data_IF_566207931804
#
_entry.id   IF_566207931804
#
_cell.length_a   1.000
_cell.length_b   1.000
_cell.length_c   1.000
_cell.angle_alpha   90.00
_cell.angle_beta   90.00
_cell.angle_gamma   90.00
#
_symmetry.space_group_name_H-M   'P 1'
#
loop_
_entity.id
_entity.type
_entity.pdbx_description
1 polymer ?
#
# COMPACT_ATOMS: atom_id res chain seq x y z
N UNK A 1 12.86 64.46 31.89
CA UNK A 1 13.45 63.87 30.79
C UNK A 1 13.77 62.64 30.19
N UNK A 2 13.26 61.65 30.17
CA UNK A 2 14.29 60.14 30.23
C UNK A 2 13.32 59.42 28.61
N UNK A 3 14.55 59.25 27.58
CA UNK A 3 14.12 58.71 26.81
C UNK A 3 13.57 57.04 26.67
N UNK A 4 13.00 56.11 26.61
CA UNK A 4 12.87 54.88 26.98
C UNK A 4 13.77 53.99 25.37
N UNK A 5 14.31 53.37 25.72
CA UNK A 5 14.75 52.35 24.36
C UNK A 5 14.01 51.39 24.25
N UNK A 6 13.48 51.39 22.75
CA UNK A 6 12.67 50.38 22.35
C UNK A 6 13.77 49.00 22.03
N UNK A 7 13.81 47.91 22.35
CA UNK A 7 14.20 46.78 22.04
C UNK A 7 13.31 46.36 20.91
N UNK A 8 14.17 45.52 19.71
CA UNK A 8 13.39 45.44 18.83
C UNK A 8 13.48 43.96 19.09
N UNK A 9 12.07 42.78 18.80
CA UNK A 9 12.02 41.57 18.37
C UNK A 9 12.54 40.66 17.71
N UNK A 10 13.36 39.87 17.90
CA UNK A 10 13.67 38.73 16.97
C UNK A 10 12.84 38.32 16.40
N UNK A 11 13.04 38.60 15.27
CA UNK A 11 11.73 37.74 14.01
C UNK A 11 12.33 36.25 13.84
N UNK A 12 11.45 35.21 14.91
CA UNK A 12 11.66 33.59 14.56
C UNK A 12 10.83 33.18 13.29
N UNK A 13 12.44 32.77 12.42
CA UNK A 13 11.75 32.19 11.30
C UNK A 13 11.17 30.84 11.40
N UNK A 14 9.93 31.76 10.90
CA UNK A 14 9.08 30.82 10.30
C UNK A 14 9.33 29.26 9.83
N UNK A 15 8.94 28.16 10.71
CA UNK A 15 9.23 26.59 9.61
C UNK A 15 8.21 26.73 8.25
N UNK A 16 8.67 26.53 7.19
CA UNK A 16 7.49 26.26 6.00
C UNK A 16 6.67 25.29 6.76
N UNK A 17 5.48 25.30 6.12
CA UNK A 17 4.18 25.19 6.31
C UNK A 17 3.96 24.33 5.59
N UNK A 18 3.78 22.82 5.37
CA UNK A 18 3.72 21.91 4.48
C UNK A 18 2.12 22.16 4.30
N UNK A 19 1.55 23.15 3.17
CA UNK A 19 0.24 23.25 3.51
C UNK A 19 -0.34 22.03 3.59
N UNK A 20 -2.10 21.67 3.81
CA UNK A 20 -2.59 21.01 4.44
C UNK A 20 -3.46 20.73 2.97
N UNK A 21 -3.47 19.33 2.49
CA UNK A 21 -3.96 19.02 1.05
C UNK A 21 -5.41 19.55 1.03
N UNK A 22 -6.03 20.02 -0.16
CA UNK A 22 -7.11 20.49 -0.25
C UNK A 22 -7.92 19.35 -0.45
N UNK A 23 -9.13 19.49 0.30
CA UNK A 23 -10.38 18.81 0.90
C UNK A 23 -10.59 17.79 -0.17
N UNK A 24 -10.40 17.95 -1.31
CA UNK A 24 -10.90 16.71 -2.46
C UNK A 24 -9.91 15.55 -2.46
N UNK A 25 -8.71 15.62 -1.42
CA UNK A 25 -7.97 14.65 -1.56
C UNK A 25 -7.26 14.09 -0.62
N UNK A 26 -8.19 14.00 1.20
CA UNK A 26 -7.95 13.87 2.02
C UNK A 26 -7.10 12.33 1.58
N UNK A 27 -6.21 11.33 2.06
CA UNK A 27 -6.23 10.00 2.26
C UNK A 27 -6.45 8.97 2.60
N UNK A 28 -7.09 8.13 2.64
CA UNK A 28 -7.90 7.13 2.90
C UNK A 28 -7.90 6.85 4.42
N UNK A 29 -9.05 6.58 5.49
CA UNK A 29 -8.12 6.57 6.96
C UNK A 29 -8.02 7.53 7.42
N UNK A 30 -7.56 8.90 7.04
CA UNK A 30 -6.87 9.82 7.15
C UNK A 30 -6.21 9.78 8.72
N UNK A 31 -7.68 10.08 9.70
CA UNK A 31 -7.16 10.26 11.18
C UNK A 31 -6.91 9.01 11.73
N UNK A 32 -7.82 8.04 11.26
CA UNK A 32 -7.39 6.63 11.55
C UNK A 32 -6.15 5.58 12.08
N UNK A 33 -5.58 6.22 10.89
CA UNK A 33 -4.23 5.99 10.31
C UNK A 33 -3.01 6.65 11.24
N UNK A 34 -3.20 7.84 11.63
CA UNK A 34 -2.79 8.50 12.11
C UNK A 34 -2.39 8.42 13.91
N UNK A 35 -3.99 8.51 14.52
CA UNK A 35 -4.19 7.63 15.50
C UNK A 35 -3.85 6.34 15.66
N UNK A 36 -3.64 5.00 15.18
CA UNK A 36 -2.92 4.16 14.82
C UNK A 36 -1.54 4.48 15.15
N UNK A 37 -1.02 4.96 14.72
CA UNK A 37 0.32 4.88 14.47
C UNK A 37 0.90 6.01 15.68
N UNK A 38 0.08 6.27 16.67
CA UNK A 38 0.17 7.37 17.59
C UNK A 38 1.31 8.03 17.48
N UNK A 39 1.75 8.85 16.66
CA UNK A 39 3.26 9.32 16.36
C UNK A 39 3.55 10.30 17.84
N UNK A 40 4.95 10.18 17.59
CA UNK A 40 5.66 10.89 18.83
C UNK A 40 6.42 11.96 18.33
N UNK A 41 7.10 13.03 19.04
CA UNK A 41 7.80 14.02 18.30
C UNK A 41 8.85 13.49 17.63
N UNK A 42 9.74 12.66 18.38
CA UNK A 42 11.13 12.41 18.16
C UNK A 42 11.72 11.32 17.78
N UNK A 43 10.06 10.51 17.47
CA UNK A 43 9.81 9.40 16.70
C UNK A 43 10.58 9.05 15.57
N UNK A 44 10.51 7.98 15.08
CA UNK A 44 11.16 7.40 13.37
C UNK A 44 9.83 6.73 13.22
N UNK A 45 9.42 7.35 11.81
CA UNK A 45 8.66 6.34 10.84
C UNK A 45 8.44 6.22 9.60
N UNK A 46 8.40 5.06 9.23
CA UNK A 46 8.16 4.87 7.42
C UNK A 46 6.90 4.74 6.97
N UNK A 47 7.06 5.35 5.88
CA UNK A 47 6.03 5.56 5.02
C UNK A 47 6.10 4.03 4.10
N UNK A 48 5.75 2.92 3.75
CA UNK A 48 6.13 2.36 2.95
C UNK A 48 5.90 2.21 1.77
N UNK A 49 5.01 3.01 1.52
CA UNK A 49 3.61 3.15 0.01
C UNK A 49 3.32 4.97 -0.21
N UNK A 50 4.93 5.46 -0.17
CA UNK A 50 3.99 7.27 -0.39
C UNK A 50 3.12 7.30 -0.86
N UNK A 51 3.01 7.10 -2.54
CA UNK A 51 2.07 7.40 -3.30
C UNK A 51 2.31 8.94 -3.75
N UNK A 52 1.46 9.65 -3.14
CA UNK A 52 1.46 11.64 -2.82
C UNK A 52 1.31 12.14 -1.74
N UNK A 53 2.13 11.17 -0.87
CA UNK A 53 2.54 11.77 0.58
C UNK A 53 1.29 12.28 1.33
N UNK A 54 0.14 11.84 1.42
CA UNK A 54 -1.00 11.85 1.96
C UNK A 54 -0.11 11.90 3.24
N UNK A 55 -0.21 10.75 4.05
CA UNK A 55 -0.20 9.92 5.30
C UNK A 55 1.17 10.79 5.37
N UNK A 56 2.08 10.53 4.94
CA UNK A 56 3.52 10.99 4.97
C UNK A 56 3.76 12.28 5.47
N UNK A 57 2.76 13.70 5.39
CA UNK A 57 2.67 14.59 5.60
C UNK A 57 2.12 14.81 6.98
N UNK A 58 1.00 13.73 6.74
CA UNK A 58 -0.04 13.92 8.25
C UNK A 58 0.96 13.16 9.45
N UNK A 59 2.24 12.56 9.58
CA UNK A 59 3.38 12.14 10.45
C UNK A 59 4.22 13.37 9.98
N UNK A 60 4.77 13.92 9.23
CA UNK A 60 5.90 14.68 9.07
C UNK A 60 5.08 15.99 10.36
N UNK A 61 4.06 16.51 10.12
CA UNK A 61 3.21 17.41 10.73
C UNK A 61 3.24 17.30 12.18
N UNK A 62 3.50 16.18 12.93
CA UNK A 62 3.47 15.62 14.38
C UNK A 62 4.55 15.35 14.67
N UNK A 63 5.44 15.37 13.78
CA UNK A 63 7.18 14.95 14.52
C UNK A 63 7.99 16.33 14.58
N UNK A 64 8.24 16.15 15.73
CA UNK A 64 9.30 17.38 16.15
C UNK A 64 10.95 17.25 15.33
N UNK A 65 11.55 18.64 15.80
CA UNK A 65 13.40 18.59 15.06
C UNK A 65 13.88 17.30 15.15
N UNK A 66 13.35 16.40 15.91
CA UNK A 66 14.42 15.69 15.98
C UNK A 66 13.91 14.03 15.65
N UNK A 67 12.24 14.35 14.96
CA UNK A 67 11.59 13.16 14.16
C UNK A 67 12.51 12.95 13.21
N UNK A 68 11.88 11.78 12.44
CA UNK A 68 12.62 11.64 10.91
C UNK A 68 11.04 11.07 10.39
N UNK A 69 11.42 11.03 9.61
CA UNK A 69 10.36 10.46 8.41
C UNK A 69 11.04 9.90 7.38
N UNK A 70 11.12 8.54 6.95
CA UNK A 70 11.49 7.53 5.94
C UNK A 70 10.21 7.12 4.93
N UNK A 71 10.38 7.70 3.74
CA UNK A 71 9.53 7.38 2.77
C UNK A 71 9.94 5.99 1.48
N UNK A 72 9.10 5.40 1.61
CA UNK A 72 9.11 4.36 -0.14
C UNK A 72 8.56 4.46 -1.06
N UNK A 73 8.54 4.09 -2.09
CA UNK A 73 7.94 4.22 -3.32
C UNK A 73 8.63 3.15 -4.31
N UNK A 74 7.77 2.19 -4.82
CA UNK A 74 8.54 1.55 -6.05
C UNK A 74 8.45 2.36 -7.54
N UNK A 75 7.21 3.43 -7.16
CA UNK A 75 6.95 4.30 -8.50
C UNK A 75 7.31 5.52 -8.24
N UNK A 76 8.44 5.66 -9.86
CA UNK A 76 9.48 6.64 -9.86
C UNK A 76 8.60 7.74 -9.97
N UNK A 77 7.30 7.99 -10.15
CA UNK A 77 6.38 9.07 -10.18
C UNK A 77 5.95 9.76 -8.97
N UNK A 78 5.72 8.40 -7.74
CA UNK A 78 5.95 9.17 -6.91
C UNK A 78 7.29 9.69 -5.73
N UNK A 79 8.63 9.11 -6.26
CA UNK A 79 9.49 9.45 -5.59
C UNK A 79 9.87 10.51 -6.37
N UNK A 80 9.48 11.12 -7.93
CA UNK A 80 9.34 12.10 -8.15
C UNK A 80 8.66 13.36 -7.39
N UNK A 81 7.77 13.20 -6.95
CA UNK A 81 6.87 13.55 -5.46
C UNK A 81 7.34 14.02 -4.61
N UNK A 82 7.59 13.13 -3.84
CA UNK A 82 8.61 12.73 -2.64
C UNK A 82 9.99 13.70 -2.91
N UNK A 83 10.74 13.70 -4.12
CA UNK A 83 11.59 14.36 -3.61
C UNK A 83 11.32 16.18 -3.83
N UNK A 84 10.35 16.24 -4.76
CA UNK A 84 10.15 17.34 -4.73
C UNK A 84 9.78 18.51 -3.64
N UNK A 85 8.53 17.71 -3.00
CA UNK A 85 7.82 18.27 -1.73
C UNK A 85 8.22 17.63 -0.58
N UNK A 86 9.27 16.54 0.06
CA UNK A 86 9.41 16.64 1.02
C UNK A 86 11.15 16.44 1.42
N UNK A 87 12.01 16.20 0.16
CA UNK A 87 13.44 16.13 0.92
C UNK A 87 13.50 17.68 0.52
N UNK A 88 12.97 18.55 0.77
CA UNK A 88 13.45 19.94 1.40
C UNK A 88 13.56 20.02 2.98
N UNK A 89 12.74 19.70 3.67
CA UNK A 89 12.83 19.30 5.22
C UNK A 89 13.72 17.78 5.51
N UNK A 90 14.51 18.54 5.88
CA UNK A 90 16.05 17.88 6.44
C UNK A 90 15.74 16.46 7.68
N UNK A 91 14.21 16.43 8.05
CA UNK A 91 13.67 14.85 9.10
C UNK A 91 13.13 13.57 7.92
N UNK A 92 13.24 14.28 6.34
CA UNK A 92 12.79 13.15 5.63
C UNK A 92 14.17 12.15 5.40
N UNK A 93 14.21 11.44 4.82
CA UNK A 93 14.62 10.35 3.72
C UNK A 93 13.97 9.61 2.87
N UNK A 94 13.88 9.41 0.94
CA UNK A 94 13.94 8.80 0.32
C UNK A 94 14.51 7.64 0.14
N UNK A 95 13.46 7.07 -0.04
CA UNK A 95 14.11 5.69 -1.14
C UNK A 95 12.97 4.71 -2.41
N UNK A 96 13.74 5.03 -3.74
CA UNK A 96 13.01 4.12 -4.50
C UNK A 96 13.38 2.38 -4.46
N UNK A 97 11.86 1.80 -4.10
CA UNK A 97 12.07 0.44 -3.63
C UNK A 97 10.89 -0.21 -3.62
N UNK A 98 11.09 -1.07 -3.27
CA UNK A 98 9.66 -2.16 -2.72
C UNK A 98 9.57 -1.92 -1.05
N UNK A 99 8.69 -2.14 -0.12
CA UNK A 99 8.76 -1.70 1.27
C UNK A 99 8.84 -3.43 1.44
N UNK A 100 8.89 -4.59 0.64
CA UNK A 100 9.41 -5.65 0.70
C UNK A 100 11.20 -5.81 0.66
N UNK A 101 11.63 -4.55 0.36
CA UNK A 101 13.24 -4.47 0.50
C UNK A 101 13.68 -3.22 1.64
N UNK A 102 12.61 -3.04 2.98
CA UNK A 102 13.34 -2.25 3.71
C UNK A 102 14.32 -2.66 4.65
N UNK A 103 14.73 -3.38 4.59
CA UNK A 103 16.14 -4.40 5.60
C UNK A 103 17.16 -3.97 4.95
N UNK A 104 17.54 -4.01 3.33
CA UNK A 104 18.41 -2.98 2.80
C UNK A 104 18.72 -1.46 2.87
N UNK A 105 17.68 -1.05 3.21
CA UNK A 105 17.45 0.59 3.98
C UNK A 105 18.35 0.72 5.34
N UNK A 106 19.52 1.26 4.91
CA UNK A 106 20.31 1.53 6.41
C UNK A 106 19.87 2.34 7.16
N UNK A 107 18.82 3.44 6.59
CA UNK A 107 17.71 4.29 7.21
C UNK A 107 17.09 3.56 8.27
N UNK A 108 16.63 2.48 7.76
CA UNK A 108 15.58 1.40 9.16
C UNK A 108 16.29 1.06 9.99
N UNK A 109 17.98 0.92 9.97
CA UNK A 109 18.75 0.17 11.17
C UNK A 109 18.54 0.43 12.20
N UNK A 110 18.42 1.93 12.70
CA UNK A 110 18.31 1.97 14.08
C UNK A 110 16.82 1.82 14.78
N UNK A 111 15.54 1.07 13.84
CA UNK A 111 14.43 0.64 14.34
C UNK A 111 13.63 1.52 14.16
N UNK A 112 12.25 1.12 14.27
CA UNK A 112 11.32 2.30 13.69
C UNK A 112 10.13 2.29 14.78
N UNK A 113 9.33 3.59 15.09
CA UNK A 113 8.53 3.53 15.71
C UNK A 113 7.15 3.33 15.11
N UNK A 114 6.90 3.74 14.05
CA UNK A 114 5.57 3.67 13.26
C UNK A 114 6.74 2.61 12.02
N UNK A 115 5.62 2.02 11.42
CA UNK A 115 5.02 1.49 10.19
C UNK A 115 4.00 1.47 9.23
N UNK A 116 3.87 2.36 8.13
CA UNK A 116 2.78 2.26 7.37
C UNK A 116 2.65 1.50 6.24
N UNK A 117 1.99 0.99 5.69
CA UNK A 117 1.99 0.10 4.94
C UNK A 117 0.23 0.95 3.78
N UNK A 118 -0.22 1.57 2.73
CA UNK A 118 -1.72 1.95 2.34
C UNK A 118 -1.57 1.11 0.95
N UNK A 119 -1.71 -0.03 1.23
CA UNK A 119 -1.65 -1.28 -0.22
C UNK A 119 -2.55 -0.56 -1.17
N UNK A 120 -2.35 -1.35 -2.47
CA UNK A 120 -2.79 -1.44 -3.88
C UNK A 120 -2.61 -0.16 -4.61
N UNK A 121 -3.15 0.49 -5.25
CA UNK A 121 -2.93 1.68 -6.34
C UNK A 121 -3.24 2.85 -6.21
N UNK A 122 -2.32 3.89 -6.40
CA UNK A 122 -2.16 5.10 -6.50
C UNK A 122 -3.70 5.73 -6.77
N UNK A 123 -3.96 7.29 -6.94
CA UNK A 123 -5.00 7.49 -7.50
C UNK A 123 -4.43 8.02 -9.48
N UNK A 124 -3.16 8.58 -9.62
CA UNK A 124 -2.29 8.75 -10.96
C UNK A 124 -2.04 7.39 -11.70
N UNK A 125 -2.03 6.41 -10.64
CA UNK A 125 -2.20 5.10 -11.53
C UNK A 125 -3.22 4.62 -12.22
N UNK A 126 -4.16 4.94 -11.55
CA UNK A 126 -5.60 4.50 -11.96
C UNK A 126 -6.43 5.52 -13.19
N UNK A 127 -5.84 6.80 -12.99
CA UNK A 127 -6.46 8.27 -13.75
C UNK A 127 -5.88 8.18 -15.29
N UNK A 128 -4.49 7.51 -14.98
CA UNK A 128 -3.44 7.81 -16.14
C UNK A 128 -3.11 6.67 -16.92
N UNK A 129 -3.68 7.29 -18.40
CA UNK A 129 -4.09 5.70 -19.68
C UNK A 129 -3.00 5.26 -19.53
N UNK A 130 -2.14 5.88 -19.91
CA UNK A 130 -0.51 5.31 -19.88
C UNK A 130 -0.25 4.48 -19.10
N UNK A 131 -0.33 4.50 -18.10
CA UNK A 131 0.19 3.58 -16.69
C UNK A 131 -0.65 2.26 -16.80
N UNK A 132 -1.71 1.63 -17.55
CA UNK A 132 -2.40 0.91 -18.48
C UNK A 132 -3.06 0.11 -17.11
N UNK A 133 -3.38 0.67 -15.76
CA UNK A 133 -4.00 -0.31 -14.64
C UNK A 133 -5.31 -0.16 -15.13
N UNK A 134 -6.45 0.72 -15.90
CA UNK A 134 -7.41 1.06 -15.98
C UNK A 134 -7.69 0.68 -17.41
N UNK A 135 -9.02 0.41 -17.22
CA UNK A 135 -9.79 0.08 -19.01
C UNK A 135 -10.84 0.72 -18.88
N UNK A 136 -10.86 1.54 -18.22
CA UNK A 136 -11.65 2.97 -18.32
C UNK A 136 -11.48 4.28 -18.85
N UNK A 137 -10.52 4.38 -19.17
CA UNK A 137 -9.39 5.00 -20.78
C UNK A 137 -8.56 3.93 -20.98
N UNK A 138 -8.54 4.02 -22.04
CA UNK A 138 -7.60 2.99 -23.46
C UNK A 138 -6.47 3.30 -23.21
N UNK A 139 -5.27 2.60 -22.55
CA UNK A 139 -3.83 2.76 -22.89
C UNK A 139 -3.20 1.71 -23.03
N UNK A 140 -1.59 2.06 -23.05
CA UNK A 140 -0.95 0.77 -23.04
C UNK A 140 -1.24 -0.31 -21.79
N UNK A 141 -1.26 -1.70 -22.51
CA UNK A 141 -1.54 -3.01 -21.49
C UNK A 141 -0.45 -2.63 -20.41
N UNK A 142 0.22 -2.13 -19.47
CA UNK A 142 1.52 -2.23 -19.14
C UNK A 142 1.15 -2.82 -17.29
N UNK A 143 0.77 -2.01 -16.78
CA UNK A 143 0.12 -2.26 -15.35
C UNK A 143 1.30 -2.29 -14.16
N UNK A 144 2.91 -2.18 -14.59
CA UNK A 144 3.14 -1.96 -13.75
C UNK A 144 3.70 -0.65 -12.90
N UNK A 145 3.48 -0.90 -11.36
CA UNK A 145 3.97 0.38 -10.53
C UNK A 145 5.44 0.82 -10.59
N UNK A 146 6.85 0.17 -10.75
CA UNK A 146 7.78 0.34 -11.80
C UNK A 146 8.38 -0.08 -12.79
N UNK A 147 7.89 1.11 -13.86
CA UNK A 147 7.87 0.84 -15.68
C UNK A 147 9.57 0.33 -15.41
N UNK A 148 10.59 0.94 -14.90
CA UNK A 148 11.91 -0.03 -15.49
C UNK A 148 12.01 -1.20 -14.72
N UNK A 149 11.14 -2.00 -14.32
CA UNK A 149 11.34 -3.34 -14.03
C UNK A 149 10.45 -4.24 -14.59
N UNK A 150 10.88 -5.30 -14.51
CA UNK A 150 10.03 -7.06 -14.93
C UNK A 150 9.16 -7.11 -16.20
N UNK A 151 8.40 -7.80 -16.43
CA UNK A 151 7.33 -7.42 -18.13
C UNK A 151 6.24 -7.23 -17.40
N UNK A 152 5.93 -6.29 -18.59
CA UNK A 152 4.47 -5.64 -18.43
C UNK A 152 3.58 -6.84 -18.66
N UNK A 153 2.25 -6.16 -18.58
CA UNK A 153 0.58 -6.80 -18.45
C UNK A 153 0.69 -7.69 -19.90
N UNK A 154 0.87 -6.74 -21.05
CA UNK A 154 0.99 -7.09 -22.51
C UNK A 154 2.17 -8.19 -22.68
N UNK A 155 3.14 -7.83 -22.06
CA UNK A 155 4.49 -9.15 -22.73
C UNK A 155 4.30 -10.37 -21.79
N UNK A 156 3.74 -10.34 -20.69
CA UNK A 156 3.18 -11.87 -20.00
C UNK A 156 1.96 -12.33 -20.36
N UNK A 157 0.90 -11.65 -20.90
CA UNK A 157 0.09 -12.30 -21.72
C UNK A 157 0.23 -12.57 -22.75
N UNK A 158 1.39 -12.13 -23.54
CA UNK A 158 1.26 -12.06 -24.45
C UNK A 158 2.23 -13.88 -25.12
N UNK A 159 3.16 -14.38 -23.89
CA UNK A 159 4.22 -15.29 -23.50
C UNK A 159 3.42 -16.77 -22.80
N UNK A 160 2.56 -16.07 -21.68
CA UNK A 160 2.08 -17.12 -20.45
C UNK A 160 1.41 -17.90 -21.36
N UNK A 161 1.01 -19.47 -21.09
CA UNK A 161 -0.02 -20.49 -21.24
C UNK A 161 -1.53 -20.57 -20.26
N UNK A 162 -1.95 -21.07 -20.73
CA UNK A 162 -3.36 -20.75 -20.67
C UNK A 162 -3.38 -21.25 -19.37
N UNK A 163 -2.42 -22.23 -18.93
CA UNK A 163 -2.73 -22.49 -17.49
C UNK A 163 -2.14 -21.73 -16.24
N UNK A 164 -0.86 -20.77 -16.46
CA UNK A 164 -0.91 -19.71 -15.83
C UNK A 164 -1.66 -18.71 -15.91
N UNK A 165 -2.00 -18.35 -17.10
CA UNK A 165 -3.18 -17.19 -17.19
C UNK A 165 -4.75 -17.49 -15.83
N UNK A 166 -4.91 -18.21 -15.96
CA UNK A 166 -6.37 -19.49 -15.87
C UNK A 166 -5.66 -19.07 -13.87
N UNK A 167 -5.05 -19.80 -13.65
CA UNK A 167 -4.22 -19.91 -12.67
C UNK A 167 -3.70 -18.08 -11.74
N UNK A 168 -3.58 -17.51 -12.24
CA UNK A 168 -3.18 -15.72 -11.62
C UNK A 168 -4.70 -15.37 -11.36
N UNK A 169 -5.76 -15.38 -12.25
CA UNK A 169 -7.12 -14.96 -12.59
C UNK A 169 -8.05 -15.52 -11.64
N UNK A 170 -8.03 -17.08 -11.79
CA UNK A 170 -8.58 -17.52 -9.93
C UNK A 170 -7.79 -17.65 -8.81
N UNK A 171 -6.70 -17.22 -8.72
CA UNK A 171 -6.45 -17.07 -7.16
C UNK A 171 -6.35 -15.45 -6.61
N UNK A 172 -5.73 -14.86 -7.78
CA UNK A 172 -5.64 -13.26 -7.27
C UNK A 172 -7.16 -12.61 -7.49
N UNK A 173 -7.75 -12.99 -8.61
CA UNK A 173 -9.23 -12.29 -9.11
C UNK A 173 -10.37 -13.00 -8.50
N UNK A 174 -10.13 -14.27 -8.05
CA UNK A 174 -11.57 -14.89 -7.52
C UNK A 174 -12.52 -15.15 -8.81
N UNK A 175 -12.12 -15.14 -10.23
CA UNK A 175 -12.56 -14.93 -11.35
C UNK A 175 -13.29 -16.70 -11.68
N UNK A 176 -14.35 -17.06 -11.77
CA UNK A 176 -14.54 -18.66 -12.00
C UNK A 176 -14.65 -19.03 -13.46
N UNK A 177 -14.54 -17.90 -14.12
CA UNK A 177 -14.83 -18.19 -15.61
C UNK A 177 -13.10 -18.19 -16.34
N UNK A 178 -11.89 -18.56 -15.26
CA UNK A 178 -10.69 -18.03 -15.63
C UNK A 178 -10.18 -19.10 -16.58
N UNK A 179 -10.67 -19.82 -16.75
CA UNK A 179 -10.16 -21.18 -17.56
C UNK A 179 -10.29 -20.30 -18.85
N UNK A 180 -11.76 -20.05 -19.43
CA UNK A 180 -12.39 -19.49 -20.31
C UNK A 180 -11.84 -18.61 -20.91
N UNK A 181 -11.86 -17.09 -20.07
CA UNK A 181 -10.75 -16.25 -19.87
C UNK A 181 -9.15 -16.22 -20.65
N UNK A 182 -8.84 -17.17 -19.86
CA UNK A 182 -7.20 -17.97 -20.57
C UNK A 182 -7.40 -18.09 -22.00
N UNK A 183 -7.69 -19.39 -22.24
CA UNK A 183 -8.75 -19.63 -23.68
C UNK A 183 -8.76 -18.54 -24.48
N UNK A 184 -9.44 -17.55 -24.10
CA UNK A 184 -9.28 -16.84 -25.34
C UNK A 184 -8.43 -15.86 -25.47
N UNK A 185 -7.92 -15.25 -24.55
CA UNK A 185 -7.00 -14.38 -24.61
C UNK A 185 -5.47 -15.59 -25.26
N UNK A 186 -5.30 -16.70 -25.24
CA UNK A 186 -4.58 -17.44 -26.02
C UNK A 186 -4.87 -18.03 -27.63
N UNK A 187 -5.77 -18.16 -27.63
CA UNK A 187 -6.34 -18.17 -29.19
C UNK A 187 -6.10 -17.21 -29.83
N UNK A 188 -6.74 -15.75 -29.43
CA UNK A 188 -6.60 -14.62 -30.13
C UNK A 188 -5.02 -13.92 -30.07
N UNK A 189 -4.52 -13.74 -28.87
CA UNK A 189 -3.00 -13.07 -29.25
C UNK A 189 -1.66 -13.81 -30.51
N UNK A 190 -2.03 -15.02 -30.61
CA UNK A 190 -1.57 -15.39 -32.28
C UNK A 190 -1.51 -14.62 -33.41
N UNK A 191 -2.81 -14.51 -33.57
CA UNK A 191 -2.82 -13.36 -35.01
C UNK A 191 -3.03 -12.00 -34.16
N UNK A 192 -3.57 -11.51 -33.19
CA UNK A 192 -3.75 -10.27 -32.35
C UNK A 192 -2.76 -10.00 -31.22
N UNK A 193 -1.85 -9.84 -31.12
CA UNK A 193 -1.17 -9.46 -29.78
C UNK A 193 -1.79 -8.55 -28.90
N UNK A 194 -2.04 -8.54 -27.40
CA UNK A 194 -2.56 -7.65 -26.78
C UNK A 194 -1.47 -6.68 -26.76
N UNK A 195 -1.84 -5.00 -26.85
CA UNK A 195 -1.21 -3.69 -26.80
C UNK A 195 -1.84 -2.95 -25.63
N UNK A 196 -3.42 -3.17 -25.59
CA UNK A 196 -3.90 -2.05 -25.26
C UNK A 196 -5.35 -2.60 -23.88
N UNK A 197 -5.13 -1.62 -23.34
CA UNK A 197 -6.26 -2.07 -22.07
C UNK A 197 -8.14 -2.40 -22.75
N UNK A 198 -8.18 -1.29 -23.49
CA UNK A 198 -9.57 -2.03 -24.07
C UNK A 198 -9.48 -3.00 -24.83
N UNK A 199 -8.62 -3.65 -25.75
CA UNK A 199 -8.42 -5.01 -26.39
C UNK A 199 -8.73 -6.11 -25.25
N UNK A 200 -8.30 -5.89 -24.31
CA UNK A 200 -8.05 -7.30 -23.08
C UNK A 200 -9.30 -7.11 -22.57
N UNK A 201 -10.66 -5.95 -21.88
CA UNK A 201 -11.46 -5.50 -21.27
C UNK A 201 -12.17 -6.51 -22.43
N UNK A 202 -12.80 -5.99 -23.97
CA UNK A 202 -13.22 -6.32 -25.22
C UNK A 202 -13.35 -7.60 -24.96
N UNK A 203 -12.32 -8.90 -24.87
CA UNK A 203 -12.23 -9.63 -25.04
C UNK A 203 -12.35 -10.39 -23.69
N UNK A 204 -12.34 -10.18 -22.76
CA UNK A 204 -13.18 -10.50 -21.34
C UNK A 204 -14.57 -10.41 -21.21
N UNK A 205 -15.18 -9.29 -21.51
CA UNK A 205 -16.60 -9.16 -21.93
C UNK A 205 -17.46 -9.72 -22.28
N UNK A 206 -16.29 -10.19 -23.74
CA UNK A 206 -17.46 -10.68 -24.80
C UNK A 206 -17.20 -12.61 -24.45
N UNK A 207 -16.53 -12.87 -23.82
CA UNK A 207 -16.53 -14.18 -23.15
C UNK A 207 -17.07 -14.75 -21.94
N UNK A 208 -17.15 -13.57 -21.27
CA UNK A 208 -18.25 -13.91 -19.91
C UNK A 208 -19.44 -13.80 -20.04
N UNK A 209 -20.60 -14.61 -19.48
CA UNK A 209 -21.82 -14.59 -19.09
C UNK A 209 -22.26 -13.18 -19.25
N UNK A 210 -23.30 -12.66 -19.67
CA UNK A 210 -24.26 -11.76 -19.15
C UNK A 210 -25.03 -11.99 -17.98
N UNK A 211 -24.16 -11.27 -17.18
CA UNK A 211 -25.07 -11.05 -15.63
C UNK A 211 -25.53 -9.50 -15.06
N UNK A 212 -26.05 -10.22 -13.95
CA UNK A 212 -26.76 -8.95 -13.62
C UNK A 212 -26.01 -8.38 -12.71
N UNK A 213 -24.27 -8.27 -12.49
CA UNK A 213 -23.67 -7.72 -11.67
C UNK A 213 -23.47 -6.35 -12.04
N UNK A 214 -23.17 -5.42 -11.18
CA UNK A 214 -23.26 -4.16 -11.08
C UNK A 214 -21.60 -4.22 -11.80
N UNK A 215 -20.65 -4.50 -11.32
CA UNK A 215 -19.13 -4.52 -11.43
C UNK A 215 -19.46 -4.68 -13.24
N UNK A 216 -17.76 -4.32 -14.24
CA UNK A 216 -17.21 -4.56 -15.60
C UNK A 216 -16.52 -5.85 -14.85
N UNK A 217 -17.37 -6.72 -15.91
CA UNK A 217 -17.24 -7.96 -15.93
C UNK A 217 -15.26 -8.41 -16.11
N UNK A 218 -14.25 -7.54 -16.31
CA UNK A 218 -12.85 -7.16 -16.58
C UNK A 218 -12.81 -6.68 -15.32
N UNK A 219 -13.54 -6.26 -14.62
CA UNK A 219 -12.51 -5.79 -13.13
C UNK A 219 -11.84 -6.73 -12.41
N UNK A 220 -12.32 -7.80 -11.76
CA UNK A 220 -11.51 -8.80 -11.25
C UNK A 220 -10.20 -9.57 -12.22
N UNK A 221 -10.08 -9.82 -13.26
CA UNK A 221 -9.20 -10.27 -14.09
C UNK A 221 -7.77 -8.99 -14.35
N UNK A 222 -8.52 -7.61 -14.42
CA UNK A 222 -7.34 -6.45 -14.34
C UNK A 222 -6.99 -6.73 -13.05
N UNK A 223 -7.70 -6.75 -11.41
CA UNK A 223 -7.09 -6.99 -10.51
C UNK A 223 -6.01 -7.94 -10.16
N UNK A 224 -6.47 -9.07 -10.88
CA UNK A 224 -5.65 -10.43 -11.01
C UNK A 224 -4.57 -10.08 -10.86
N UNK A 225 -4.33 -9.83 -12.99
CA UNK A 225 -3.31 -9.21 -13.53
C UNK A 225 -2.32 -8.41 -13.01
N UNK A 226 -2.80 -7.12 -12.61
CA UNK A 226 -2.36 -6.14 -11.72
C UNK A 226 -1.19 -6.52 -10.66
N UNK A 227 -2.10 -7.43 -9.54
CA UNK A 227 -1.27 -8.17 -8.36
C UNK A 227 -0.23 -9.04 -8.73
N UNK A 228 -0.49 -9.55 -9.73
CA UNK A 228 0.81 -10.69 -10.44
C UNK A 228 1.72 -10.07 -10.91
N UNK A 229 1.77 -9.03 -11.75
CA UNK A 229 3.02 -8.07 -12.24
C UNK A 229 3.59 -7.46 -11.63
N UNK A 230 2.82 -6.77 -10.13
CA UNK A 230 3.00 -6.01 -9.25
C UNK A 230 3.93 -7.03 -8.06
N UNK A 231 3.70 -8.26 -7.82
CA UNK A 231 4.11 -9.20 -7.19
C UNK A 231 3.27 -8.62 -5.44
N UNK A 232 2.31 -8.11 -5.69
CA UNK A 232 1.56 -7.56 -4.75
C UNK A 232 1.85 -8.44 -3.17
N UNK A 233 0.82 -9.59 -3.36
CA UNK A 233 1.54 -10.46 -2.03
C UNK A 233 2.28 -11.00 -1.54
N UNK A 234 3.19 -11.13 -2.40
CA UNK A 234 4.79 -11.43 -1.80
C UNK A 234 5.19 -10.63 -1.23
N UNK A 235 5.33 -9.90 -2.05
CA UNK A 235 6.30 -8.15 -1.50
C UNK A 235 4.99 -7.53 0.08
N UNK A 236 4.00 -8.29 0.36
CA UNK A 236 3.40 -7.65 1.23
C UNK A 236 3.82 -8.32 2.50
N UNK A 237 4.17 -10.16 2.54
CA UNK A 237 4.13 -10.40 2.99
C UNK A 237 5.78 -10.76 3.38
N UNK A 238 6.68 -10.29 2.72
CA UNK A 238 8.13 -10.51 3.08
C UNK A 238 7.82 -8.26 3.74
N UNK A 239 7.44 -7.66 3.01
CA UNK A 239 7.32 -6.17 3.79
C UNK A 239 6.47 -6.20 5.18
N UNK A 240 5.90 -7.27 5.89
CA UNK A 240 5.42 -7.36 6.94
C UNK A 240 6.13 -8.29 7.87
N UNK A 241 6.81 -9.19 7.52
CA UNK A 241 8.23 -9.28 8.40
C UNK A 241 9.53 -8.75 8.74
N UNK A 242 9.49 -7.80 7.40
CA UNK A 242 10.66 -6.86 7.37
C UNK A 242 10.72 -5.88 8.74
N UNK A 243 8.91 -5.20 8.60
CA UNK A 243 8.81 -3.82 9.22
C UNK A 243 8.70 -4.70 10.83
N UNK A 244 7.85 -6.21 10.90
CA UNK A 244 8.43 -6.63 12.56
C UNK A 244 9.89 -6.84 12.80
N UNK A 245 10.69 -6.81 11.82
CA UNK A 245 12.01 -7.41 12.61
C UNK A 245 12.78 -5.99 12.67
N UNK A 246 12.10 -4.48 11.80
CA UNK A 246 12.87 -2.91 12.21
C UNK A 246 11.55 -1.94 13.20
N UNK A 247 10.14 -2.69 13.53
CA UNK A 247 9.71 -2.07 14.69
C UNK A 247 10.67 -2.11 15.96
N UNK A 248 10.72 -1.03 16.81
CA UNK A 248 11.25 -1.24 17.75
C UNK A 248 10.03 -1.77 19.20
N UNK A 249 10.39 -1.97 20.17
CA UNK A 249 9.16 -2.14 21.37
C UNK A 249 8.62 -1.56 21.27
N UNK A 250 7.52 -1.21 21.41
CA UNK A 250 6.02 -0.53 21.43
C UNK A 250 6.03 -0.01 20.29
N UNK A 251 6.30 0.34 19.42
CA UNK A 251 6.06 0.73 18.05
C UNK A 251 5.07 -0.10 16.97
N UNK A 252 4.77 0.80 16.31
CA UNK A 252 3.81 0.62 15.55
C UNK A 252 3.31 -0.05 13.89
N UNK A 253 2.51 -1.17 13.63
CA UNK A 253 2.28 -1.39 12.57
C UNK A 253 1.09 -0.97 11.97
N UNK A 254 0.75 -0.02 11.06
CA UNK A 254 -0.56 0.34 11.12
C UNK A 254 -0.69 -0.28 9.50
N UNK A 255 -1.58 -0.93 8.79
CA UNK A 255 -1.80 -1.38 7.32
C UNK A 255 -3.39 -1.39 6.70
N UNK A 256 -3.36 -0.76 5.56
CA UNK A 256 -4.69 -0.28 4.68
C UNK A 256 -4.42 -1.71 3.54
N UNK A 257 -5.73 -2.19 3.92
CA UNK A 257 -5.87 -3.36 2.78
C UNK A 257 -7.19 -2.78 1.78
N UNK A 258 -7.80 -2.83 0.45
CA UNK A 258 -7.96 -2.73 -0.25
C UNK A 258 -9.20 -3.90 -0.86
N UNK A 259 -8.61 -5.11 -0.90
CA UNK A 259 -9.30 -6.68 -1.33
C UNK A 259 -9.12 -7.54 -0.16
N UNK A 260 -9.96 -8.54 -0.35
CA UNK A 260 -10.19 -9.40 0.98
C UNK A 260 -8.40 -10.64 1.07
N UNK A 261 -7.64 -10.53 -0.28
CA UNK A 261 -6.33 -10.96 0.06
C UNK A 261 -5.64 -10.73 0.72
N UNK A 262 -5.05 -9.60 0.59
CA UNK A 262 -4.47 -8.54 1.06
C UNK A 262 -4.67 -8.07 2.77
N UNK A 263 -6.18 -8.34 2.66
CA UNK A 263 -6.85 -8.22 4.32
C UNK A 263 -6.79 -9.54 5.12
N UNK A 264 -6.90 -10.68 4.53
CA UNK A 264 -6.35 -12.06 4.76
C UNK A 264 -4.93 -12.03 5.47
N UNK A 265 -3.73 -12.04 4.30
CA UNK A 265 -2.48 -11.92 4.68
C UNK A 265 -2.67 -10.82 5.99
N UNK A 266 -2.47 -9.56 5.89
CA UNK A 266 -2.47 -8.82 7.49
C UNK A 266 -3.00 -9.50 8.08
N UNK A 267 -4.36 -9.91 8.25
CA UNK A 267 -5.03 -10.45 9.31
C UNK A 267 -4.02 -12.05 10.20
N UNK A 268 -3.61 -12.58 8.89
CA UNK A 268 -3.16 -14.04 9.66
C UNK A 268 -1.90 -13.48 10.03
N UNK A 269 -0.84 -12.52 9.60
CA UNK A 269 0.38 -12.27 10.04
C UNK A 269 0.43 -11.52 11.48
N UNK A 270 -0.17 -10.54 11.53
CA UNK A 270 -1.35 -10.01 13.12
C UNK A 270 -1.37 -11.07 14.15
N UNK A 271 -2.11 -11.94 13.74
CA UNK A 271 -2.81 -13.30 14.08
C UNK A 271 -2.10 -13.96 15.12
N UNK A 272 -0.81 -14.23 14.08
CA UNK A 272 -0.24 -15.23 14.67
C UNK A 272 0.99 -14.75 14.94
N UNK A 273 1.46 -13.61 15.20
CA UNK A 273 1.95 -12.61 16.10
C UNK A 273 1.80 -12.50 17.68
N UNK A 274 0.52 -12.24 17.58
CA UNK A 274 -0.94 -11.89 18.87
C UNK A 274 -1.00 -12.87 19.94
N UNK A 275 -1.75 -14.21 18.83
CA UNK A 275 -1.96 -15.44 19.71
C UNK A 275 -1.40 -16.62 19.27
N UNK A 276 -1.76 -17.35 20.47
CA UNK A 276 -1.20 -19.23 20.36
C UNK A 276 -2.09 -19.37 19.49
N UNK A 277 -1.12 -20.25 18.69
CA UNK A 277 -1.85 -21.18 17.41
C UNK A 277 -2.86 -21.93 18.48
N UNK A 278 -4.10 -22.58 17.39
CA UNK A 278 -4.61 -23.48 18.38
C UNK A 278 -4.36 -24.85 18.38
N UNK A 279 -4.41 -25.09 19.92
CA UNK A 279 -3.46 -26.57 20.60
C UNK A 279 -4.29 -27.56 20.36
N UNK A 280 -3.49 -28.45 19.82
CA UNK A 280 -4.13 -30.11 19.75
C UNK A 280 -4.12 -30.63 20.81
N UNK A 281 -5.18 -30.94 21.99
CA UNK A 281 -4.87 -31.57 22.71
C UNK A 281 -4.26 -33.09 22.93
N UNK A 282 -4.41 -33.24 21.99
CA UNK A 282 -3.46 -34.94 21.93
C UNK A 282 -1.83 -34.73 21.63
N UNK A 283 -2.15 -33.25 21.46
CA UNK A 283 -0.40 -33.48 21.33
C UNK A 283 0.22 -32.51 22.70
N UNK A 284 1.70 -32.56 23.22
CA UNK A 284 2.44 -31.87 24.41
C UNK A 284 2.49 -30.88 24.16
N UNK A 285 2.40 -29.88 24.63
CA UNK A 285 2.82 -28.23 24.45
C UNK A 285 4.19 -28.08 24.55
N UNK A 286 5.56 -28.23 23.54
CA UNK A 286 6.45 -28.46 23.44
C UNK A 286 7.04 -26.93 23.98
N UNK A 287 6.72 -25.87 23.83
CA UNK A 287 6.89 -24.57 24.15
C UNK A 287 5.40 -23.31 24.23
N UNK A 288 5.97 -22.71 25.65
CA UNK A 288 4.79 -21.88 25.95
C UNK A 288 4.81 -20.50 24.51
N UNK A 289 3.88 -20.54 23.88
CA UNK A 289 3.96 -19.21 22.99
C UNK A 289 3.74 -17.94 23.55
N UNK A 290 5.05 -17.76 23.19
CA UNK A 290 4.96 -15.73 23.68
C UNK A 290 4.54 -14.92 22.52
N UNK A 291 3.45 -14.12 22.51
CA UNK A 291 3.12 -12.93 21.80
C UNK A 291 3.92 -12.05 21.70
N UNK A 292 4.43 -11.46 20.37
CA UNK A 292 5.47 -10.48 19.88
C UNK A 292 4.40 -9.20 19.64
N UNK A 293 3.11 -9.18 19.17
CA UNK A 293 2.58 -8.06 18.64
C UNK A 293 0.98 -7.89 19.70
N UNK A 294 0.47 -7.17 20.12
CA UNK A 294 -0.54 -6.63 21.03
C UNK A 294 -1.58 -6.37 19.48
N UNK A 295 -2.88 -6.49 19.28
CA UNK A 295 -3.43 -6.04 18.18
C UNK A 295 -4.48 -5.13 19.07
N UNK A 296 -4.12 -3.56 18.11
CA UNK A 296 -4.59 -2.33 18.79
C UNK A 296 -6.23 -2.60 18.30
N UNK A 297 -7.03 -2.20 18.91
CA UNK A 297 -8.45 -2.68 18.40
C UNK A 297 -8.84 -3.83 17.08
N UNK A 298 -9.83 -3.49 16.34
CA UNK A 298 -10.34 -4.66 15.33
C UNK A 298 -10.09 -4.22 13.99
N UNK A 299 -10.53 -4.70 13.14
CA UNK A 299 -10.76 -4.08 11.29
C UNK A 299 -11.69 -2.70 11.77
N UNK A 300 -10.83 -1.51 11.29
CA UNK A 300 -11.24 -0.31 10.60
C UNK A 300 -11.68 -0.19 9.78
N UNK A 301 -12.81 0.37 9.15
CA UNK A 301 -13.33 0.75 8.06
C UNK A 301 -13.72 2.55 7.85
N UNK A 302 -13.82 2.96 6.72
CA UNK A 302 -14.34 4.40 6.54
C UNK A 302 -15.78 4.16 6.87
N UNK A 303 -16.43 5.67 7.53
CA UNK A 303 -17.90 5.73 7.81
C UNK A 303 -18.43 6.10 6.33
N UNK A 304 -19.25 6.36 7.09
CA UNK A 304 -20.90 6.97 5.95
C UNK A 304 -20.03 8.58 5.29
N UNK A 305 -19.41 9.17 6.69
CA UNK A 305 -19.16 10.74 6.03
C UNK A 305 -17.60 10.66 5.66
N UNK A 306 -17.10 10.05 5.25
CA UNK A 306 -15.64 9.21 4.57
C UNK A 306 -16.17 9.17 3.32
N UNK A 307 -16.66 7.80 3.24
CA UNK A 307 -17.51 7.64 2.13
C UNK A 307 -18.67 8.34 1.04
N UNK A 308 -18.99 9.28 1.76
CA UNK A 308 -19.51 10.27 0.71
C UNK A 308 -18.17 11.33 -0.21
N UNK A 309 -17.41 11.89 0.51
CA UNK A 309 -16.01 12.27 -0.37
C UNK A 309 -15.36 11.53 -0.50
N UNK A 310 -14.68 10.68 -0.21
CA UNK A 310 -14.07 9.16 -0.96
C UNK A 310 -14.55 8.28 -1.11
N UNK A 311 -15.29 7.53 -2.13
CA UNK A 311 -15.91 6.68 -2.61
C UNK A 311 -14.67 5.34 -2.92
N UNK A 312 -13.21 5.82 -2.71
CA UNK A 312 -12.19 4.38 -2.75
C UNK A 312 -11.75 4.33 -1.59
N UNK A 313 -12.72 4.57 0.09
CA UNK A 313 -12.07 3.96 1.17
C UNK A 313 -13.41 3.18 1.15
N UNK A 314 -14.17 2.57 0.31
CA UNK A 314 -15.66 1.64 0.34
C UNK A 314 -14.86 0.91 1.23
N UNK A 315 -13.62 -0.17 0.09
CA UNK A 315 -13.06 -1.66 0.69
C UNK A 315 -11.95 -1.04 1.49
N UNK A 316 -11.37 0.03 2.07
CA UNK A 316 -10.47 0.08 2.63
C UNK A 316 -11.06 -1.02 3.92
N UNK A 317 -9.70 -1.71 4.61
CA UNK A 317 -9.88 -1.58 5.61
C UNK A 317 -8.45 -1.67 6.29
N UNK A 318 -8.33 -0.73 8.04
CA UNK A 318 -7.12 -0.40 8.73
C UNK A 318 -6.80 -1.48 9.51
N UNK A 319 -5.66 -2.31 9.67
CA UNK A 319 -5.22 -2.70 10.88
C UNK A 319 -3.85 -2.21 11.81
N UNK A 320 -4.12 -2.63 12.63
CA UNK A 320 -2.66 -2.08 13.30
C UNK A 320 -2.45 -2.68 14.88
N UNK A 321 -1.21 -3.05 14.70
CA UNK A 321 -0.61 -3.95 15.56
C UNK A 321 0.43 -3.04 16.58
N UNK A 322 1.09 -3.19 17.85
CA UNK A 322 1.64 -2.92 18.75
C UNK A 322 2.86 -3.65 18.68
N UNK A 323 4.18 -3.87 18.45
CA UNK A 323 5.41 -4.80 18.88
C UNK A 323 5.65 -4.91 20.26
N UNK A 324 5.13 -6.05 21.11
CA UNK A 324 5.58 -5.75 22.28
C UNK A 324 6.57 -5.64 22.80
N UNK A 325 6.80 -4.83 24.25
CA UNK A 325 8.27 -5.25 24.60
C UNK A 325 8.59 -6.83 25.25
N UNK A 326 10.17 -6.93 24.67
CA UNK A 326 10.34 -8.27 25.19
C UNK A 326 10.61 -8.17 27.47
N UNK A 327 9.69 -8.71 27.90
CA UNK A 327 10.23 -9.16 29.11
C UNK A 327 11.63 -9.86 28.91
N UNK A 328 12.63 -8.81 30.03
CA UNK A 328 14.17 -9.69 30.29
C UNK A 328 13.93 -11.04 31.17
#
# INVERSE_FOLDING_TARGET
>A
VSRGARVRGEAQAGHPTVSQPPAAHLPVLYTQVLDGLRVIENGTYLDGTFGRGGHAGGVLRQLGPDGRLLVMDKDPDAIAVAERDFAPDGRVAIYRGSFADLLDWDATAAGLDGVLFDLGVSSPQLDVAERGFSFGKDGPLDMRMDPDSGESAAQWLNRADDREIADVLFTYGDERQSRRIARAIVARRDSQPFTRTAELAELIASVMPRGKDKIHPATRSFQAIRIHINRELADLEAGLDAAMARLKPGGRLAVISFHSLEDRIVKQFMNRHAKAPPTNRRLPELQAFVPTLDLIGGAIKADDDELAVNPRARSAVLRVAQKREVAE
#
